data_IF_455702710548
#
_entry.id   IF_455702710548
#
_cell.length_a   1.000
_cell.length_b   1.000
_cell.length_c   1.000
_cell.angle_alpha   90.00
_cell.angle_beta   90.00
_cell.angle_gamma   90.00
#
_symmetry.space_group_name_H-M   'P 1'
#
loop_
_entity.id
_entity.type
_entity.pdbx_description
1 polymer ?
#
# COMPACT_ATOMS: atom_id res chain seq x y z
N UNK A 1 4.93 37.98 -55.70
CA UNK A 1 5.25 36.80 -55.00
C UNK A 1 4.98 36.62 -53.26
N UNK A 2 4.03 36.42 -52.98
CA UNK A 2 3.45 36.59 -51.64
C UNK A 2 4.05 35.16 -50.77
N UNK A 3 5.35 35.40 -50.32
CA UNK A 3 5.52 34.06 -49.12
C UNK A 3 4.55 34.20 -48.00
N UNK A 4 3.65 33.05 -47.66
CA UNK A 4 2.92 33.22 -46.56
C UNK A 4 4.04 32.02 -45.92
N UNK A 5 4.56 32.91 -44.79
CA UNK A 5 5.06 31.96 -43.45
C UNK A 5 3.84 31.32 -42.44
N UNK A 6 3.57 30.06 -42.83
CA UNK A 6 2.63 29.07 -41.65
C UNK A 6 3.91 28.84 -40.76
N UNK A 7 3.46 29.51 -39.51
CA UNK A 7 4.07 28.76 -38.40
C UNK A 7 3.20 27.73 -38.18
N UNK A 8 3.50 26.22 -37.94
CA UNK A 8 2.87 25.45 -37.21
C UNK A 8 3.60 25.50 -35.65
N UNK A 9 2.78 25.98 -34.67
CA UNK A 9 3.14 26.13 -33.37
C UNK A 9 2.56 24.52 -33.03
N UNK A 10 3.64 23.64 -33.03
CA UNK A 10 4.08 22.45 -32.13
C UNK A 10 4.10 22.53 -30.61
N UNK A 11 2.36 22.44 -30.14
CA UNK A 11 1.62 22.12 -28.62
C UNK A 11 2.79 21.27 -28.59
N UNK A 12 3.39 20.79 -27.38
CA UNK A 12 3.87 19.78 -26.39
C UNK A 12 3.34 19.53 -25.49
N UNK A 13 2.29 18.39 -25.81
CA UNK A 13 1.23 17.92 -24.87
C UNK A 13 2.00 17.04 -24.22
N UNK A 14 3.09 17.98 -23.09
CA UNK A 14 3.69 16.59 -22.12
C UNK A 14 2.87 15.89 -21.34
N UNK A 15 2.49 14.63 -21.83
CA UNK A 15 1.85 13.22 -21.06
C UNK A 15 3.03 13.44 -19.74
N UNK A 16 2.32 13.97 -18.73
CA UNK A 16 2.93 13.69 -17.91
C UNK A 16 2.60 12.89 -16.98
N UNK A 17 2.96 10.97 -17.02
CA UNK A 17 2.39 10.25 -16.67
C UNK A 17 2.41 10.24 -15.03
N UNK A 18 1.36 10.71 -14.54
CA UNK A 18 1.20 10.98 -13.09
C UNK A 18 1.68 9.18 -12.69
N UNK A 19 2.77 8.69 -12.20
CA UNK A 19 2.96 7.89 -11.87
C UNK A 19 2.22 7.52 -10.04
N UNK A 20 1.01 6.96 -10.18
CA UNK A 20 0.18 7.00 -8.86
C UNK A 20 1.15 5.61 -8.42
N UNK A 21 2.56 5.18 -7.99
CA UNK A 21 2.22 4.71 -7.19
C UNK A 21 1.76 5.03 -5.96
N UNK A 22 1.35 3.46 -5.07
CA UNK A 22 0.84 3.37 -4.02
C UNK A 22 2.14 4.40 -2.41
N UNK A 23 2.16 3.26 -1.21
CA UNK A 23 2.54 3.93 -0.80
C UNK A 23 4.01 4.00 -1.73
N UNK A 24 4.64 5.12 -1.62
CA UNK A 24 6.32 5.20 -2.87
C UNK A 24 7.41 4.12 -2.33
N UNK A 25 8.13 4.18 -2.68
CA UNK A 25 8.89 2.48 -2.53
C UNK A 25 9.49 2.55 -1.63
N UNK A 26 10.33 3.77 -1.05
CA UNK A 26 10.06 3.49 0.59
C UNK A 26 9.58 2.89 1.67
N UNK A 27 8.05 3.50 1.06
CA UNK A 27 7.22 2.61 2.09
C UNK A 27 6.54 1.52 2.14
N UNK A 28 6.91 0.75 0.76
CA UNK A 28 6.49 -0.66 0.53
C UNK A 28 7.96 -1.48 1.29
N UNK A 29 9.10 -1.16 1.11
CA UNK A 29 10.51 -1.20 1.48
C UNK A 29 10.32 -1.74 3.50
N UNK A 30 10.01 -0.73 4.04
CA UNK A 30 9.72 0.00 5.30
C UNK A 30 9.10 -1.52 5.62
N UNK A 31 7.73 -1.38 5.07
CA UNK A 31 6.04 -2.64 5.77
C UNK A 31 7.11 -3.75 5.11
N UNK A 32 7.59 -4.15 4.24
CA UNK A 32 7.85 -5.39 4.33
C UNK A 32 9.35 -5.65 4.78
N UNK A 33 10.27 -4.83 5.17
CA UNK A 33 11.21 -4.92 6.33
C UNK A 33 10.74 -5.47 7.47
N UNK A 34 9.99 -4.85 8.23
CA UNK A 34 9.67 -4.75 9.32
C UNK A 34 9.21 -6.59 8.95
N UNK A 35 8.18 -6.65 8.49
CA UNK A 35 7.24 -8.22 8.57
C UNK A 35 8.52 -9.22 8.21
N UNK A 36 9.49 -8.60 7.42
CA UNK A 36 10.77 -9.88 7.39
C UNK A 36 11.54 -10.24 8.66
N UNK A 37 11.60 -9.34 9.87
CA UNK A 37 11.94 -9.41 11.20
C UNK A 37 10.81 -9.82 12.33
N UNK A 38 9.43 -10.14 11.60
CA UNK A 38 8.98 -10.54 12.67
C UNK A 38 8.36 -11.79 11.89
N UNK A 39 9.16 -12.48 10.86
CA UNK A 39 8.40 -14.04 9.98
C UNK A 39 9.39 -14.96 11.08
N UNK A 40 8.75 -16.14 11.44
CA UNK A 40 9.65 -17.01 11.74
C UNK A 40 10.59 -18.12 11.56
N UNK A 41 11.45 -18.69 11.31
CA UNK A 41 12.45 -19.35 10.56
C UNK A 41 11.82 -20.03 9.40
N UNK A 42 10.90 -20.79 9.77
CA UNK A 42 9.96 -21.68 8.82
C UNK A 42 9.47 -20.59 7.91
N UNK A 43 8.84 -19.36 7.87
CA UNK A 43 8.21 -18.64 7.22
C UNK A 43 9.00 -18.05 6.71
N UNK A 44 10.16 -17.73 7.12
CA UNK A 44 11.44 -16.83 6.46
C UNK A 44 11.83 -17.46 5.19
N UNK A 45 12.20 -18.73 5.73
CA UNK A 45 12.91 -19.82 4.78
C UNK A 45 11.95 -20.10 3.57
N UNK A 46 10.64 -20.13 3.66
CA UNK A 46 9.62 -20.98 2.91
C UNK A 46 9.57 -20.04 2.15
N UNK A 47 9.50 -18.50 2.33
CA UNK A 47 9.07 -17.24 1.29
C UNK A 47 10.42 -16.70 0.35
N UNK A 48 11.63 -16.80 0.91
CA UNK A 48 13.07 -17.06 0.31
C UNK A 48 13.23 -17.65 -0.39
N UNK A 49 12.67 -19.69 -0.24
CA UNK A 49 12.27 -20.60 -1.60
C UNK A 49 11.22 -20.67 -2.79
N UNK A 50 10.32 -20.10 -2.37
CA UNK A 50 9.75 -19.27 -3.82
C UNK A 50 10.19 -17.68 -4.22
N UNK A 51 10.50 -17.47 -3.49
CA UNK A 51 10.90 -16.50 -3.75
C UNK A 51 12.48 -15.81 -4.60
N UNK A 52 13.22 -17.27 -4.92
CA UNK A 52 14.43 -17.77 -5.45
C UNK A 52 15.81 -17.25 -4.65
N UNK A 53 15.60 -17.19 -3.70
CA UNK A 53 16.97 -16.87 -2.19
C UNK A 53 16.84 -15.40 -2.54
N UNK A 54 15.38 -14.54 -2.46
CA UNK A 54 15.39 -12.92 -2.43
C UNK A 54 14.67 -12.87 -0.90
N UNK A 55 15.07 -11.62 -0.17
CA UNK A 55 14.19 -11.18 0.79
C UNK A 55 12.54 -10.58 0.03
N UNK A 56 11.90 -10.77 0.90
CA UNK A 56 10.56 -9.99 0.56
C UNK A 56 10.81 -8.53 0.24
N UNK A 57 11.70 -7.74 0.93
CA UNK A 57 11.84 -6.22 0.96
C UNK A 57 12.11 -6.14 -1.17
N UNK A 58 12.86 -7.22 -1.49
CA UNK A 58 13.76 -7.13 -3.04
C UNK A 58 11.75 -6.74 -3.85
N UNK A 59 10.88 -7.66 -3.47
CA UNK A 59 9.84 -7.71 -4.34
C UNK A 59 8.60 -6.54 -4.19
N UNK A 60 8.93 -5.76 -2.99
CA UNK A 60 8.13 -4.76 -2.32
C UNK A 60 7.24 -3.77 -3.47
N UNK A 61 8.11 -3.26 -3.72
CA UNK A 61 7.75 -2.81 -5.54
C UNK A 61 7.25 -3.11 -6.57
N UNK A 62 7.53 -4.53 -7.01
CA UNK A 62 7.45 -5.37 -8.38
C UNK A 62 5.97 -5.22 -8.39
N UNK A 63 4.68 -5.25 -8.26
CA UNK A 63 3.64 -5.27 -8.11
C UNK A 63 3.26 -4.05 -8.80
N UNK A 64 3.63 -2.90 -8.11
CA UNK A 64 3.75 -1.65 -8.92
C UNK A 64 4.23 -1.69 -10.25
N UNK A 65 5.40 -2.08 -11.00
CA UNK A 65 5.58 -1.94 -11.97
C UNK A 65 5.15 -3.08 -12.85
N UNK A 66 5.03 -4.39 -12.18
CA UNK A 66 4.24 -5.02 -12.88
C UNK A 66 2.41 -5.29 -13.71
N UNK A 67 1.86 -4.69 -12.63
CA UNK A 67 0.54 -3.96 -12.85
C UNK A 67 0.57 -2.95 -14.52
N UNK A 68 1.33 -2.20 -14.76
CA UNK A 68 1.82 -1.56 -15.54
C UNK A 68 2.00 -2.49 -17.48
N UNK A 69 2.67 -4.21 -17.03
CA UNK A 69 2.79 -4.54 -18.20
C UNK A 69 1.20 -5.51 -18.80
N UNK A 70 1.23 -5.56 -19.92
CA UNK A 70 -0.26 -6.50 -20.60
C UNK A 70 0.08 -7.70 -19.64
N UNK A 71 1.00 -8.27 -19.33
CA UNK A 71 0.21 -9.75 -18.36
C UNK A 71 0.08 -9.53 -16.94
N UNK A 72 -0.19 -8.00 -16.36
CA UNK A 72 -0.24 -8.34 -14.98
C UNK A 72 -1.57 -6.73 -14.78
N UNK A 73 -1.85 -6.18 -15.93
CA UNK A 73 -2.47 -5.35 -16.12
C UNK A 73 -3.90 -5.55 -15.36
N UNK A 74 -4.42 -7.04 -15.02
CA UNK A 74 -5.67 -6.98 -14.68
C UNK A 74 -5.72 -6.41 -13.36
N UNK A 75 -4.69 -6.46 -12.52
CA UNK A 75 -3.94 -6.13 -10.71
C UNK A 75 -3.74 -4.61 -10.75
N UNK A 76 -4.38 -3.68 -11.63
CA UNK A 76 -4.26 -2.45 -11.25
C UNK A 76 -5.17 -1.55 -10.67
N UNK A 77 -6.07 -2.37 -10.33
CA UNK A 77 -7.09 -1.80 -9.42
C UNK A 77 -7.44 -2.62 -8.16
N UNK A 78 -5.98 -3.74 -8.13
CA UNK A 78 -6.09 -4.15 -6.99
C UNK A 78 -5.15 -3.31 -5.96
N UNK A 79 -4.53 -2.47 -6.44
CA UNK A 79 -4.03 -1.56 -4.92
C UNK A 79 -4.84 -0.38 -4.39
N UNK A 80 -6.41 -0.46 -4.31
CA UNK A 80 -6.74 0.42 -3.88
C UNK A 80 -8.45 -0.49 -3.89
N UNK A 81 -8.90 0.53 -2.55
CA UNK A 81 -10.65 0.25 -2.84
C UNK A 81 -10.81 1.43 -2.35
N UNK A 82 -11.72 2.50 -3.23
CA UNK A 82 -12.25 3.76 -3.31
C UNK A 82 -13.47 4.33 -3.09
N UNK A 83 -13.52 4.86 -2.07
CA UNK A 83 -14.94 4.79 -1.61
C UNK A 83 -15.30 6.30 -1.13
N UNK A 84 -16.36 7.01 -2.46
CA UNK A 84 -16.68 8.33 -2.21
C UNK A 84 -17.33 8.77 -0.94
N UNK A 85 -17.36 10.36 -0.61
CA UNK A 85 -17.88 10.83 0.70
C UNK A 85 -19.14 10.20 1.50
N UNK A 86 -19.92 9.71 0.38
CA UNK A 86 -21.47 9.24 0.75
C UNK A 86 -21.65 7.81 1.13
N UNK A 87 -20.54 7.16 0.67
CA UNK A 87 -20.81 5.67 0.44
C UNK A 87 -19.83 5.23 2.25
N UNK A 88 -20.01 4.14 2.72
CA UNK A 88 -19.17 3.24 3.43
C UNK A 88 -18.40 2.18 3.15
N UNK A 89 -17.15 2.08 3.84
CA UNK A 89 -16.65 0.62 3.60
C UNK A 89 -17.19 -0.52 3.00
N UNK A 90 -18.50 -0.43 3.66
CA UNK A 90 -19.23 -2.19 3.12
C UNK A 90 -19.97 -2.00 2.03
N UNK A 91 -20.54 -0.31 1.64
CA UNK A 91 -21.66 -0.18 0.67
C UNK A 91 -20.71 0.32 -0.43
N UNK A 92 -19.71 0.91 -0.32
CA UNK A 92 -18.68 1.38 -1.41
C UNK A 92 -18.93 0.65 -2.97
N UNK A 93 -19.18 0.97 -3.89
CA UNK A 93 -19.32 0.41 -5.43
C UNK A 93 -18.06 -1.20 -5.37
N UNK A 94 -17.94 -1.70 -5.47
CA UNK A 94 -17.07 -2.99 -6.08
C UNK A 94 -16.65 -2.42 -7.61
N UNK A 95 -15.31 -2.82 -7.62
CA UNK A 95 -14.66 -2.87 -9.25
C UNK A 95 -14.96 -4.26 -9.24
N UNK A 96 -14.94 -4.67 -10.83
CA UNK A 96 -15.49 -5.93 -11.44
C UNK A 96 -14.71 -6.67 -11.21
N UNK A 97 -13.22 -6.26 -11.67
CA UNK A 97 -11.76 -6.67 -11.50
C UNK A 97 -11.30 -7.04 -10.13
N UNK A 98 -11.71 -6.49 -9.19
CA UNK A 98 -11.25 -6.96 -7.41
C UNK A 98 -10.75 -5.52 -6.83
N UNK A 99 -10.99 -5.25 -5.97
CA UNK A 99 -9.89 -4.63 -5.06
C UNK A 99 -8.96 -5.05 -4.28
N UNK A 100 -8.08 -3.83 -3.63
CA UNK A 100 -7.33 -4.70 -2.35
C UNK A 100 -7.79 -5.71 -1.65
N UNK A 101 -9.00 -5.63 -1.21
CA UNK A 101 -9.90 -6.67 0.38
C UNK A 101 -9.80 -8.15 -0.60
N UNK A 102 -10.01 -7.66 -1.52
CA UNK A 102 -10.51 -9.25 -2.37
C UNK A 102 -9.23 -9.83 -3.09
N UNK A 103 -8.12 -8.94 -3.48
CA UNK A 103 -6.93 -9.44 -4.09
C UNK A 103 -6.13 -10.26 -2.67
N UNK A 104 -5.69 -9.26 -1.57
CA UNK A 104 -4.96 -10.05 -0.53
C UNK A 104 -6.03 -11.29 0.39
N UNK A 105 -7.11 -11.64 -0.07
CA UNK A 105 -7.69 -12.48 -0.07
C UNK A 105 -7.61 -13.65 -0.85
N UNK A 106 -7.59 -13.81 -1.84
CA UNK A 106 -7.25 -14.02 -3.05
C UNK A 106 -5.85 -14.76 -3.18
N UNK A 107 -5.24 -13.94 -3.11
CA UNK A 107 -3.37 -14.15 -2.97
C UNK A 107 -3.25 -15.16 -1.84
N UNK A 108 -3.70 -14.81 -0.68
CA UNK A 108 -3.78 -15.49 0.46
C UNK A 108 -4.49 -17.15 0.40
N UNK A 109 -5.01 -17.05 -0.44
CA UNK A 109 -5.74 -18.20 -0.68
C UNK A 109 -5.12 -19.15 -1.16
N UNK A 110 -4.15 -18.84 -2.35
CA UNK A 110 -3.31 -19.45 -3.50
C UNK A 110 -2.39 -20.24 -2.59
N UNK A 111 -1.57 -18.85 -1.49
CA UNK A 111 -0.31 -19.43 -0.99
C UNK A 111 -0.96 -20.65 0.13
N UNK A 112 -1.90 -20.89 0.50
CA UNK A 112 -2.21 -21.91 1.55
C UNK A 112 -2.47 -22.71 0.76
N UNK A 113 -3.03 -22.75 -0.15
CA UNK A 113 -3.73 -23.76 -0.92
C UNK A 113 -2.67 -24.72 -1.36
N UNK A 114 -2.82 -26.61 -0.83
CA UNK A 114 -1.47 -27.34 -1.45
C UNK A 114 -1.48 -27.83 -3.14
N UNK A 115 -2.72 -27.55 -3.78
CA UNK A 115 -2.96 -28.04 -5.01
C UNK A 115 -2.50 -26.80 -6.08
N UNK A 116 -1.70 -25.73 -4.83
CA UNK A 116 -1.23 -24.26 -6.00
C UNK A 116 0.71 -24.58 -6.16
N UNK A 117 0.88 -24.33 -7.46
CA UNK A 117 2.29 -24.63 -7.47
C UNK A 117 3.09 -23.90 -7.53
N UNK A 118 4.41 -24.22 -7.25
CA UNK A 118 5.05 -23.11 -6.54
C UNK A 118 5.50 -22.06 -7.70
N UNK A 119 5.21 -21.80 -8.60
CA UNK A 119 5.38 -20.63 -9.60
C UNK A 119 4.27 -19.63 -9.13
N UNK A 120 2.48 -20.24 -9.02
CA UNK A 120 1.56 -19.38 -8.79
C UNK A 120 1.78 -19.55 -6.78
N UNK A 121 2.47 -19.91 -6.27
CA UNK A 121 2.97 -19.40 -5.03
C UNK A 121 3.80 -18.35 -4.85
N UNK A 122 4.71 -18.77 -5.68
CA UNK A 122 5.90 -17.19 -6.18
C UNK A 122 5.06 -15.99 -6.61
N UNK A 123 4.23 -15.86 -7.60
CA UNK A 123 3.64 -14.88 -7.77
C UNK A 123 2.51 -14.01 -6.74
N UNK A 124 1.95 -14.72 -5.90
CA UNK A 124 0.60 -14.69 -5.21
C UNK A 124 1.61 -13.90 -3.80
N UNK A 125 3.08 -14.44 -3.70
CA UNK A 125 3.68 -14.08 -2.74
C UNK A 125 3.81 -12.50 -3.14
N UNK A 126 4.44 -12.43 -4.38
CA UNK A 126 4.90 -11.28 -4.85
C UNK A 126 3.82 -9.91 -4.66
N UNK A 127 2.91 -10.57 -5.26
CA UNK A 127 1.51 -9.55 -5.30
C UNK A 127 0.59 -9.05 -3.79
N UNK A 128 0.94 -10.24 -2.59
CA UNK A 128 0.84 -10.26 -0.83
C UNK A 128 1.43 -9.05 -0.29
N UNK A 129 2.43 -9.25 -0.72
CA UNK A 129 3.79 -8.34 0.41
C UNK A 129 3.66 -7.08 0.01
N UNK A 130 3.37 -6.47 -1.38
CA UNK A 130 2.97 -5.56 -1.79
C UNK A 130 1.16 -5.03 -0.98
N UNK A 131 0.71 -5.60 -2.00
CA UNK A 131 -1.24 -5.35 -1.09
C UNK A 131 -1.14 -5.09 -0.04
N UNK A 132 -0.85 -5.68 1.13
CA UNK A 132 -0.91 -5.44 2.54
C UNK A 132 0.04 -4.42 3.08
N UNK A 133 0.89 -3.54 2.10
CA UNK A 133 1.25 -2.30 2.02
C UNK A 133 0.31 -1.49 1.75
N UNK A 134 0.04 -1.40 0.61
CA UNK A 134 -1.42 -0.76 0.15
C UNK A 134 -2.45 -0.76 0.80
N UNK A 135 -3.09 -1.58 1.28
CA UNK A 135 -4.11 -1.12 2.44
C UNK A 135 -4.09 -0.76 3.39
N UNK A 136 -2.61 -0.51 3.61
CA UNK A 136 -2.36 0.52 4.86
C UNK A 136 -1.96 1.89 4.50
N UNK A 137 -2.22 2.17 3.33
CA UNK A 137 -1.69 3.58 2.92
C UNK A 137 -3.33 4.20 2.93
N UNK A 138 -3.69 5.59 3.32
CA UNK A 138 -4.93 5.91 4.06
C UNK A 138 -5.71 6.12 2.64
N UNK A 139 -4.79 6.92 1.66
CA UNK A 139 -5.26 7.54 0.11
C UNK A 139 -5.90 6.32 -0.61
N UNK A 140 -5.74 5.12 0.02
CA UNK A 140 -5.92 4.05 -0.90
C UNK A 140 -7.26 3.38 -0.44
N UNK A 141 -8.08 4.40 0.48
CA UNK A 141 -9.53 3.97 0.40
C UNK A 141 -9.88 5.21 0.84
N UNK A 142 -9.42 6.27 0.20
CA UNK A 142 -9.57 7.55 -0.73
C UNK A 142 -11.18 7.87 -1.54
N UNK A 143 -11.39 9.21 -1.85
CA UNK A 143 -12.81 8.92 -2.62
C UNK A 143 -12.71 7.95 -4.29
N UNK A 144 -13.63 8.03 -4.51
CA UNK A 144 -13.95 7.16 -6.09
C UNK A 144 -13.39 8.89 -7.04
N UNK A 145 -14.09 9.20 -6.98
CA UNK A 145 -14.69 10.90 -7.38
C UNK A 145 -13.42 11.34 -7.84
N UNK A 146 -12.39 11.41 -7.05
CA UNK A 146 -10.93 12.15 -6.77
C UNK A 146 -9.90 10.95 -7.48
N UNK A 147 -10.00 10.11 -7.67
CA UNK A 147 -9.35 9.00 -8.17
C UNK A 147 -8.53 9.06 -6.59
N UNK A 148 -9.06 8.18 -5.41
CA UNK A 148 -7.67 8.30 -4.14
C UNK A 148 -7.20 9.56 -3.52
N UNK A 149 -7.86 10.54 -4.25
CA UNK A 149 -6.82 12.02 -3.98
C UNK A 149 -5.96 12.40 -5.14
N UNK A 150 -6.08 11.97 -6.83
CA UNK A 150 -4.89 12.23 -7.31
C UNK A 150 -5.18 13.20 -8.07
N UNK A 151 -6.62 13.60 -8.09
CA UNK A 151 -7.20 14.45 -8.22
C UNK A 151 -7.89 15.98 -7.44
N UNK A 152 -7.20 15.30 -6.21
CA UNK A 152 -7.58 16.48 -5.38
C UNK A 152 -6.34 17.64 -5.28
N UNK A 153 -6.47 18.68 -5.61
CA UNK A 153 -5.19 19.78 -5.43
C UNK A 153 -4.81 20.36 -3.99
N UNK A 154 -3.89 20.41 -3.81
CA UNK A 154 -3.22 21.23 -2.88
C UNK A 154 -2.06 22.09 -2.97
N UNK A 155 -1.46 22.38 -2.12
CA UNK A 155 -0.11 23.32 -2.62
C UNK A 155 0.93 23.02 -1.18
N UNK A 156 1.55 21.42 -1.24
CA UNK A 156 2.92 21.52 -0.56
C UNK A 156 4.47 22.28 -0.56
N UNK A 157 4.38 22.86 0.24
CA UNK A 157 5.63 24.36 0.68
C UNK A 157 5.11 25.48 -0.99
N UNK A 158 4.07 25.76 -0.78
CA UNK A 158 3.73 26.47 -1.91
C UNK A 158 3.99 26.26 -3.57
N UNK A 159 4.35 24.85 -3.55
CA UNK A 159 3.96 24.40 -4.71
C UNK A 159 2.64 22.88 -4.90
N UNK A 160 2.24 23.26 -6.12
CA UNK A 160 1.13 22.71 -6.41
C UNK A 160 1.30 20.76 -6.41
N UNK A 161 0.60 20.50 -6.06
CA UNK A 161 0.54 18.38 -5.38
C UNK A 161 -0.91 17.46 -5.37
N UNK A 162 -0.89 16.74 -5.75
CA UNK A 162 -1.93 16.20 -5.50
C UNK A 162 -1.62 15.33 -4.01
N UNK A 163 -3.05 15.26 -3.50
CA UNK A 163 -3.14 14.85 -1.91
C UNK A 163 -2.66 13.11 -1.70
N UNK A 164 -3.11 12.14 -3.08
CA UNK A 164 -1.89 11.18 -3.04
C UNK A 164 -1.00 10.69 -3.06
N UNK A 165 0.03 11.75 -3.64
CA UNK A 165 1.46 11.69 -3.61
C UNK A 165 2.08 12.22 -1.96
N UNK A 166 1.32 12.78 -1.99
CA UNK A 166 1.81 14.04 -0.53
C UNK A 166 1.68 12.42 0.31
N UNK A 167 0.47 11.59 0.72
CA UNK A 167 0.81 10.50 1.15
C UNK A 167 1.65 9.39 1.17
N UNK A 168 1.72 8.75 0.16
CA UNK A 168 2.44 8.18 -0.68
C UNK A 168 4.04 8.79 0.16
N UNK A 169 4.52 9.73 -0.90
CA UNK A 169 5.42 9.83 -0.88
C UNK A 169 6.19 11.44 -0.01
N UNK A 170 5.54 12.41 -0.24
CA UNK A 170 6.12 13.76 0.06
C UNK A 170 6.27 13.53 1.42
N UNK A 171 5.26 12.97 1.97
CA UNK A 171 4.79 12.92 3.55
C UNK A 171 5.95 12.17 4.38
N UNK A 172 6.13 11.12 3.54
CA UNK A 172 7.42 10.20 4.52
C UNK A 172 8.60 10.54 4.13
N UNK A 173 8.57 11.37 3.13
CA UNK A 173 9.93 11.85 2.79
C UNK A 173 10.53 13.55 3.39
N UNK A 174 9.58 13.87 4.29
CA UNK A 174 9.52 15.07 4.88
C UNK A 174 9.53 14.83 6.09
N UNK A 175 9.01 14.13 6.49
CA UNK A 175 8.82 13.36 7.75
C UNK A 175 10.16 12.99 8.51
N UNK A 176 10.79 12.36 8.09
CA UNK A 176 12.17 11.84 8.24
C UNK A 176 13.05 11.45 7.00
N UNK A 177 14.33 11.84 6.35
CA UNK A 177 14.76 11.56 5.49
C UNK A 177 15.49 10.18 5.48
N UNK A 178 15.26 9.45 6.41
CA UNK A 178 15.60 8.00 6.26
C UNK A 178 15.76 6.84 5.76
N UNK A 179 15.93 6.35 5.43
CA UNK A 179 16.10 4.57 4.74
C UNK A 179 15.22 3.74 5.11
N UNK A 180 14.90 2.92 4.26
CA UNK A 180 13.76 1.94 4.74
C UNK A 180 14.18 1.20 6.25
N UNK A 181 15.77 0.95 6.18
CA UNK A 181 16.11 0.83 7.33
C UNK A 181 16.03 1.17 8.28
N UNK A 182 16.37 2.55 8.22
CA UNK A 182 16.08 3.74 9.78
C UNK A 182 15.11 3.43 9.83
N UNK A 183 14.14 3.75 8.92
CA UNK A 183 12.45 3.68 9.01
C UNK A 183 12.40 2.60 9.95
N UNK A 184 12.72 1.19 9.74
CA UNK A 184 12.60 0.08 10.31
C UNK A 184 12.72 -0.04 11.93
N UNK A 185 14.00 0.33 11.83
CA UNK A 185 15.02 0.46 12.95
C UNK A 185 14.28 1.34 14.01
N UNK A 186 13.75 2.62 13.53
CA UNK A 186 13.58 3.69 14.63
C UNK A 186 11.74 3.48 14.90
N UNK A 187 10.70 2.85 14.51
CA UNK A 187 9.44 2.47 14.53
C UNK A 187 9.40 1.02 14.65
N UNK A 188 9.93 0.18 14.57
CA UNK A 188 9.85 -1.56 15.30
C UNK A 188 9.92 -1.99 16.49
N UNK A 189 9.39 -0.92 17.34
CA UNK A 189 9.40 -0.94 18.55
C UNK A 189 8.12 -1.46 19.40
N UNK A 190 7.31 -2.05 19.01
CA UNK A 190 5.83 -2.37 19.78
C UNK A 190 6.08 -2.96 20.56
N UNK A 191 5.86 -3.22 22.40
CA UNK A 191 6.00 -3.78 23.07
C UNK A 191 4.95 -5.39 22.72
N UNK A 192 5.12 -6.55 22.90
CA UNK A 192 4.32 -7.73 22.62
C UNK A 192 2.75 -7.42 22.97
N UNK A 193 2.11 -6.64 23.85
CA UNK A 193 0.99 -6.57 23.70
C UNK A 193 0.51 -5.94 22.75
N UNK A 194 0.88 -4.85 22.43
CA UNK A 194 0.88 -3.54 21.64
C UNK A 194 0.88 -4.35 20.08
N UNK A 195 1.64 -4.96 19.77
CA UNK A 195 1.91 -6.19 18.52
C UNK A 195 0.63 -7.16 18.63
N UNK A 196 0.35 -7.77 19.77
CA UNK A 196 -0.67 -8.22 20.20
C UNK A 196 -1.90 -7.35 19.43
N UNK A 197 -2.29 -6.67 19.87
CA UNK A 197 -3.33 -5.44 19.84
C UNK A 197 -3.32 -5.36 18.30
N UNK A 198 -2.09 -5.17 17.34
CA UNK A 198 -2.55 -4.86 16.15
C UNK A 198 -2.53 -5.52 14.76
N UNK A 199 -2.41 -6.75 15.43
CA UNK A 199 -2.57 -8.14 14.25
C UNK A 199 -4.06 -8.61 15.10
N UNK A 200 -4.45 -8.16 16.33
CA UNK A 200 -5.94 -8.97 16.99
C UNK A 200 -6.80 -8.63 15.95
N UNK A 201 -7.72 -9.36 15.78
CA UNK A 201 -8.88 -9.80 14.62
C UNK A 201 -8.62 -9.16 13.19
N UNK A 202 -7.62 -10.00 12.46
CA UNK A 202 -6.82 -9.61 11.74
C UNK A 202 -7.38 -9.85 9.79
N UNK A 203 -8.07 -9.12 9.30
CA UNK A 203 -8.82 -9.11 8.33
C UNK A 203 -8.95 -8.08 7.29
N UNK A 204 -8.48 -8.39 6.34
CA UNK A 204 -8.41 -7.07 5.15
C UNK A 204 -9.45 -5.77 5.02
N UNK A 205 -10.65 -6.97 5.57
CA UNK A 205 -11.71 -5.25 5.64
C UNK A 205 -11.67 -4.55 6.88
N UNK A 206 -11.14 -5.09 8.07
CA UNK A 206 -10.71 -4.30 9.08
C UNK A 206 -9.68 -3.67 8.90
N UNK A 207 -8.70 -4.03 8.33
CA UNK A 207 -7.35 -3.35 7.97
C UNK A 207 -7.89 -1.70 7.21
N UNK A 208 -8.43 -2.38 5.85
CA UNK A 208 -9.05 -1.36 4.98
C UNK A 208 -10.02 -0.46 5.36
N UNK A 209 -11.10 -0.34 6.65
CA UNK A 209 -11.83 0.07 7.69
C UNK A 209 -11.03 0.89 8.35
N UNK A 210 -10.48 0.75 9.18
CA UNK A 210 -9.11 1.51 9.92
C UNK A 210 -8.63 2.55 9.08
N UNK A 211 -7.96 2.03 7.80
CA UNK A 211 -7.64 2.97 7.05
C UNK A 211 -8.22 4.19 6.21
N UNK A 212 -9.65 3.51 5.84
CA UNK A 212 -11.07 4.47 5.38
C UNK A 212 -11.22 5.51 6.45
N UNK A 213 -11.14 5.29 7.92
CA UNK A 213 -11.69 5.87 9.16
C UNK A 213 -10.57 7.55 8.92
N UNK A 214 -9.36 7.12 8.49
CA UNK A 214 -8.03 7.96 8.52
C UNK A 214 -8.36 9.02 7.54
N UNK A 215 -8.57 7.79 5.96
CA UNK A 215 -8.70 8.83 4.89
C UNK A 215 -9.81 10.12 4.94
N UNK A 216 -10.87 10.07 5.47
CA UNK A 216 -11.76 10.55 5.73
C UNK A 216 -11.47 11.87 6.65
N UNK A 217 -10.58 11.58 7.97
CA UNK A 217 -10.38 12.72 8.96
C UNK A 217 -9.24 13.46 7.71
N UNK A 218 -8.65 13.06 6.87
CA UNK A 218 -7.65 13.42 5.70
C UNK A 218 -8.46 14.76 4.72
N UNK A 219 -9.51 14.24 4.11
CA UNK A 219 -10.51 14.57 3.50
C UNK A 219 -10.94 15.94 4.13
N UNK A 220 -11.57 15.82 5.51
CA UNK A 220 -12.33 16.67 6.16
C UNK A 220 -11.10 17.82 6.69
N UNK A 221 -10.06 17.47 6.99
CA UNK A 221 -9.27 18.72 7.47
C UNK A 221 -7.97 19.18 6.00
N UNK A 222 -8.37 18.65 5.18
CA UNK A 222 -7.72 18.75 3.90
C UNK A 222 -8.36 19.34 2.79
N UNK A 223 -9.60 20.19 3.04
CA UNK A 223 -9.88 20.82 2.02
C UNK A 223 -9.09 21.01 0.31
N UNK A 224 -9.41 21.03 -0.63
CA UNK A 224 -8.76 21.49 -1.98
C UNK A 224 -8.01 22.79 -1.50
N UNK A 225 -7.22 23.09 -2.49
CA UNK A 225 -6.13 24.32 -2.31
C UNK A 225 -5.94 24.55 -0.74
N UNK A 226 -5.61 23.62 0.29
CA UNK A 226 -5.21 23.79 1.18
C UNK A 226 -3.98 23.70 1.09
N UNK A 227 -2.90 25.23 2.01
CA UNK A 227 -1.71 25.24 1.89
C UNK A 227 -1.03 24.33 2.89
N UNK A 228 -0.25 23.48 2.86
CA UNK A 228 0.45 22.47 3.72
C UNK A 228 1.83 22.59 3.90
N UNK A 229 2.32 22.67 5.04
CA UNK A 229 3.45 22.67 5.33
C UNK A 229 3.83 21.74 6.69
N UNK A 230 5.00 22.60 7.57
CA UNK A 230 5.45 21.91 8.52
C UNK A 230 4.58 21.34 9.48
N UNK A 231 3.28 22.19 9.57
CA UNK A 231 2.47 21.53 10.70
C UNK A 231 1.51 20.23 10.13
N UNK A 232 1.53 20.17 9.06
CA UNK A 232 1.03 19.12 8.42
C UNK A 232 1.76 17.91 8.23
N UNK A 233 3.09 18.37 8.54
CA UNK A 233 4.12 16.92 8.70
C UNK A 233 3.81 17.07 10.14
N UNK A 234 3.99 17.49 10.65
CA UNK A 234 4.29 17.11 12.44
C UNK A 234 2.86 16.70 13.01
N UNK A 235 1.68 16.96 12.07
CA UNK A 235 0.08 16.14 12.73
C UNK A 235 -0.04 14.83 12.01
N UNK A 236 0.69 14.44 10.99
CA UNK A 236 0.57 13.18 10.14
C UNK A 236 1.71 12.35 10.55
N UNK A 237 2.99 12.94 10.56
CA UNK A 237 4.02 12.05 10.90
C UNK A 237 4.07 11.22 11.82
N UNK A 238 3.08 10.84 12.72
CA UNK A 238 2.76 9.34 13.97
C UNK A 238 1.82 8.53 13.36
N UNK A 239 0.37 8.77 11.92
CA UNK A 239 -0.06 8.21 11.72
C UNK A 239 0.72 7.04 10.45
N UNK A 240 1.84 7.86 9.87
CA UNK A 240 2.74 7.23 8.79
C UNK A 240 3.17 6.29 9.84
N UNK A 241 4.29 6.41 10.49
CA UNK A 241 4.77 5.58 11.48
C UNK A 241 3.90 4.63 12.03
N UNK A 242 2.54 4.78 12.37
CA UNK A 242 1.97 4.09 12.92
C UNK A 242 0.92 2.63 11.69
N UNK A 243 1.24 3.72 10.61
CA UNK A 243 0.59 2.96 9.19
C UNK A 243 1.57 1.79 8.69
N UNK A 244 3.09 2.24 8.84
CA UNK A 244 3.86 1.25 8.53
C UNK A 244 4.16 0.15 9.56
N UNK A 245 4.17 0.55 10.56
CA UNK A 245 4.18 -0.83 11.80
C UNK A 245 3.29 -1.44 11.46
N UNK A 246 2.15 -1.30 11.08
CA UNK A 246 0.75 -2.29 11.47
C UNK A 246 0.90 -2.91 10.06
N UNK A 247 1.29 -2.32 8.59
CA UNK A 247 1.26 -3.24 7.61
C UNK A 247 2.54 -3.90 8.22
N UNK A 248 3.76 -3.94 8.35
CA UNK A 248 4.97 -5.08 8.66
C UNK A 248 4.29 -5.51 9.58
N UNK A 249 3.79 -5.85 10.69
CA UNK A 249 3.19 -6.59 11.74
C UNK A 249 2.29 -8.22 11.01
N UNK A 250 1.25 -7.01 10.42
CA UNK A 250 -0.07 -7.61 9.44
C UNK A 250 0.68 -8.53 9.12
N UNK A 251 1.43 -8.15 7.97
CA UNK A 251 2.09 -8.74 6.98
C UNK A 251 2.70 -9.96 7.19
N UNK A 252 3.50 -10.13 8.56
CA UNK A 252 4.09 -10.89 9.32
C UNK A 252 3.46 -11.65 10.04
N UNK A 253 2.21 -11.51 10.61
CA UNK A 253 1.43 -12.35 10.85
C UNK A 253 0.85 -13.60 10.16
N UNK A 254 0.00 -12.36 8.95
CA UNK A 254 -0.48 -13.60 7.88
C UNK A 254 0.57 -14.43 7.30
N UNK A 255 1.87 -13.92 6.78
CA UNK A 255 3.23 -15.24 6.24
C UNK A 255 3.58 -16.49 7.32
N UNK A 256 3.50 -16.37 8.84
CA UNK A 256 3.59 -16.86 9.94
C UNK A 256 2.42 -17.75 9.65
N UNK A 257 1.18 -17.20 9.55
CA UNK A 257 -0.20 -18.31 9.41
C UNK A 257 -0.47 -19.13 8.33
N UNK A 258 0.42 -18.19 7.09
CA UNK A 258 0.31 -19.44 5.86
C UNK A 258 0.99 -20.48 5.91
N UNK A 259 2.66 -19.99 6.27
CA UNK A 259 3.77 -20.87 6.02
C UNK A 259 4.49 -21.57 7.68
N UNK A 260 3.71 -21.36 8.66
CA UNK A 260 4.45 -22.05 9.98
C UNK A 260 3.28 -22.51 10.58
N UNK A 261 3.15 -24.00 10.39
CA UNK A 261 1.89 -24.73 11.04
C UNK A 261 1.68 -24.32 12.68
N UNK A 262 3.09 -24.40 13.36
CA UNK A 262 3.24 -24.37 14.46
C UNK A 262 2.87 -22.98 15.14
N UNK A 263 2.85 -21.68 14.13
CA UNK A 263 2.30 -20.02 14.62
C UNK A 263 0.68 -20.05 14.50
N UNK A 264 0.58 -19.98 16.42
CA UNK A 264 -0.65 -19.07 16.61
C UNK A 264 -1.20 -17.66 16.13
N UNK A 265 -1.44 -17.61 14.96
CA UNK A 265 -1.41 -16.18 14.18
C UNK A 265 -2.93 -15.85 14.67
N UNK A 266 -2.74 -14.49 14.77
CA UNK A 266 -4.31 -13.57 14.87
C UNK A 266 -5.27 -13.77 13.50
N UNK A 267 -4.87 -13.27 12.34
CA UNK A 267 -5.47 -13.23 11.00
C UNK A 267 -6.46 -14.43 10.84
N UNK A 268 -7.83 -13.74 10.61
CA UNK A 268 -9.27 -14.69 10.23
C UNK A 268 -8.83 -15.02 8.45
N UNK A 269 -8.15 -14.72 7.92
CA UNK A 269 -8.30 -15.02 6.40
C UNK A 269 -7.75 -16.65 6.23
N UNK A 270 -6.74 -17.11 6.72
CA UNK A 270 -6.59 -18.44 6.99
C UNK A 270 -6.99 -18.90 8.58
N UNK A 271 -7.62 -20.17 7.87
CA UNK A 271 -8.31 -20.97 9.26
C UNK A 271 -7.31 -22.34 9.66
N UNK A 272 -6.75 -22.18 10.42
CA UNK A 272 -6.19 -23.51 10.60
C UNK A 272 -6.64 -24.70 11.01
N UNK A 273 -7.02 -25.81 10.55
CA UNK A 273 -7.71 -26.76 11.26
C UNK A 273 -7.30 -27.38 12.50
#
# INVERSE_FOLDING_TARGET
MKSKKILLSATLIAATSIQCFSWGQKGHDTVCFIAENHLTPVAKATAEKLLGGKSIVYYANWLDNASHTPEYSYSKTWHYKNIDANETFENAQLHESGDVVRAIREQAYILNNPDSSDEQKSLALKMLVHLVGDIHQPMHMGHRSDLGGNRWMVKYFNSPKNLHSIWDSSLPESAHKWSYTEWQQQIDRATPEEEAEIIADGSPEKWGKECYQIAAEVYNTTPEDSKLSYDYIAKWTPVIEEQFLRGGLRLADLLNSIFDPHYAGANNIIKKN
#
